data_IF_373471770945
#
_entry.id   IF_373471770945
#
_cell.length_a   1.000
_cell.length_b   1.000
_cell.length_c   1.000
_cell.angle_alpha   90.00
_cell.angle_beta   90.00
_cell.angle_gamma   90.00
#
_symmetry.space_group_name_H-M   'P 1'
#
loop_
_entity.id
_entity.type
_entity.pdbx_description
1 polymer ?
#
# COMPACT_ATOMS: atom_id res chain seq x y z
N UNK A 1 1.72 6.26 -0.09
CA UNK A 1 1.13 5.90 1.92
C UNK A 1 -0.66 6.38 1.90
N UNK A 2 -0.69 4.86 2.39
CA UNK A 2 -2.11 5.04 2.83
C UNK A 2 -3.27 5.84 3.73
N UNK A 3 -3.67 6.43 3.52
CA UNK A 3 -4.46 7.41 4.57
C UNK A 3 -6.31 7.48 4.25
N UNK A 4 -6.83 8.20 5.06
CA UNK A 4 -8.43 8.39 4.86
C UNK A 4 -8.81 9.03 4.19
N UNK A 5 -9.64 9.38 4.21
CA UNK A 5 -10.48 10.54 3.15
C UNK A 5 -9.88 12.05 3.29
N UNK A 6 -8.99 12.38 4.68
CA UNK A 6 -8.46 13.62 4.99
C UNK A 6 -7.09 13.38 4.15
N UNK A 7 -6.73 14.47 3.27
CA UNK A 7 -5.67 14.57 2.98
C UNK A 7 -3.80 14.42 3.82
N UNK A 8 -4.36 15.51 4.64
CA UNK A 8 -3.50 15.13 5.69
C UNK A 8 -3.59 14.10 6.78
N UNK A 9 -3.70 13.14 6.63
CA UNK A 9 -4.37 11.71 7.37
C UNK A 9 -3.14 10.85 7.46
N UNK A 10 -2.24 10.74 6.86
CA UNK A 10 -1.50 9.58 6.25
C UNK A 10 -0.63 9.42 7.67
N UNK A 11 -0.25 8.03 8.52
CA UNK A 11 0.34 7.83 9.71
C UNK A 11 1.36 6.80 9.39
N UNK A 12 1.31 5.22 9.67
CA UNK A 12 1.87 4.08 9.28
C UNK A 12 1.82 3.46 8.24
N UNK A 13 0.62 3.30 7.87
CA UNK A 13 0.36 2.68 6.64
C UNK A 13 0.18 3.03 5.35
N UNK A 14 1.18 2.31 4.41
CA UNK A 14 1.87 1.88 2.95
C UNK A 14 1.16 0.67 2.25
N UNK A 15 0.95 1.08 0.95
CA UNK A 15 0.53 0.18 -0.20
C UNK A 15 2.03 -0.23 -1.22
N UNK A 16 2.08 -1.29 -1.75
CA UNK A 16 3.05 -1.14 -2.55
C UNK A 16 2.16 -1.03 -3.90
N UNK A 17 2.63 -0.28 -5.34
CA UNK A 17 2.12 -0.74 -6.67
C UNK A 17 2.33 -1.76 -7.18
N UNK A 18 1.74 -2.75 -7.43
CA UNK A 18 1.76 -4.34 -8.16
C UNK A 18 1.81 -3.77 -10.03
N UNK A 19 1.28 -2.59 -10.17
CA UNK A 19 0.65 -2.09 -11.29
C UNK A 19 0.91 -0.23 -11.81
N UNK A 20 0.79 0.13 -12.72
CA UNK A 20 1.08 1.58 -12.96
C UNK A 20 -0.89 1.65 -12.38
N UNK A 21 -0.47 2.92 -11.59
CA UNK A 21 -1.59 3.17 -10.87
C UNK A 21 -1.89 4.85 -10.97
N UNK A 22 -1.98 5.10 -12.32
CA UNK A 22 -2.13 6.74 -12.58
C UNK A 22 -3.25 7.40 -11.84
N UNK A 23 -4.35 6.98 -11.69
CA UNK A 23 -5.49 7.48 -11.39
C UNK A 23 -5.24 7.84 -9.12
N UNK A 24 -3.67 7.95 -9.25
CA UNK A 24 -3.56 7.80 -7.51
C UNK A 24 -2.59 8.71 -7.26
N UNK A 25 -2.23 9.30 -8.34
CA UNK A 25 -0.79 10.63 -9.10
C UNK A 25 -2.24 12.01 -8.58
N UNK A 26 -0.90 13.17 -7.75
CA UNK A 26 -1.56 14.48 -7.06
C UNK A 26 -1.95 14.86 -8.50
N UNK A 27 -3.07 15.46 -8.66
CA UNK A 27 -3.60 16.81 -9.92
C UNK A 27 -3.74 18.17 -9.06
N UNK A 28 -3.87 18.09 -8.40
CA UNK A 28 -4.37 19.34 -7.11
C UNK A 28 -4.51 19.34 -5.76
N UNK A 29 -4.63 20.59 -5.03
CA UNK A 29 -4.94 20.51 -4.00
C UNK A 29 -6.34 20.47 -4.12
N UNK A 30 -7.25 19.39 -3.85
CA UNK A 30 -8.92 19.57 -3.72
C UNK A 30 -8.51 18.07 -3.38
N UNK A 31 -10.20 17.67 -2.43
CA UNK A 31 -10.20 16.17 -1.87
C UNK A 31 -10.14 15.29 -3.07
N UNK A 32 -10.78 15.14 -4.25
CA UNK A 32 -10.46 14.29 -5.54
C UNK A 32 -9.13 14.17 -6.02
N UNK A 33 -8.21 15.47 -5.84
CA UNK A 33 -7.16 16.15 -6.50
C UNK A 33 -5.43 15.28 -5.99
N UNK A 34 -5.99 15.20 -4.66
CA UNK A 34 -4.48 15.56 -3.84
C UNK A 34 -3.82 13.81 -3.92
N UNK A 35 -4.37 13.08 -4.39
CA UNK A 35 -3.95 11.36 -4.57
C UNK A 35 -3.41 10.70 -3.60
N UNK A 36 -1.84 10.41 -3.77
CA UNK A 36 -1.31 9.70 -2.91
C UNK A 36 0.32 9.72 -3.10
N UNK A 37 1.06 10.23 -1.94
CA UNK A 37 2.38 10.36 -1.87
C UNK A 37 3.08 9.14 -1.69
N UNK A 38 4.32 8.80 -2.97
CA UNK A 38 4.89 8.55 -3.34
C UNK A 38 6.17 8.32 -2.25
N UNK A 39 7.12 7.57 -1.66
CA UNK A 39 8.05 8.12 -0.98
C UNK A 39 9.12 6.90 -1.09
N UNK A 40 9.47 6.28 -2.14
CA UNK A 40 10.03 4.63 -1.94
C UNK A 40 9.84 3.94 -3.29
N UNK A 41 10.52 3.21 -3.72
CA UNK A 41 10.49 2.11 -4.89
C UNK A 41 11.40 0.68 -4.19
N UNK A 42 10.92 -0.49 -4.50
CA UNK A 42 10.75 -1.84 -4.30
C UNK A 42 11.92 -2.05 -5.34
N UNK A 43 13.31 -1.65 -5.09
CA UNK A 43 14.43 -2.27 -6.00
C UNK A 43 14.78 -3.58 -6.02
N UNK A 44 14.70 -4.69 -4.90
CA UNK A 44 14.82 -5.45 -4.92
C UNK A 44 13.30 -6.25 -4.34
N UNK A 45 13.24 -7.68 -4.60
CA UNK A 45 12.11 -9.10 -3.82
C UNK A 45 10.99 -8.67 -4.34
N UNK A 46 10.39 -8.14 -5.64
CA UNK A 46 9.27 -7.66 -6.63
C UNK A 46 8.49 -9.26 -6.50
N UNK A 47 9.47 -10.15 -6.79
CA UNK A 47 8.93 -11.74 -6.83
C UNK A 47 8.05 -11.89 -5.65
N UNK A 48 8.49 -11.76 -4.58
CA UNK A 48 8.02 -11.45 -3.27
C UNK A 48 6.76 -10.69 -3.26
N UNK A 49 6.98 -9.84 -3.85
CA UNK A 49 5.24 -8.32 -3.69
C UNK A 49 4.56 -9.46 -4.63
N UNK A 50 4.76 -10.43 -6.11
CA UNK A 50 3.84 -10.59 -6.70
C UNK A 50 3.54 -12.15 -5.89
N UNK A 51 3.88 -12.75 -4.71
CA UNK A 51 3.61 -14.20 -4.42
C UNK A 51 2.37 -13.56 -3.70
N UNK A 52 2.95 -12.54 -2.48
CA UNK A 52 1.76 -11.72 -1.87
C UNK A 52 0.52 -11.62 -2.14
N UNK A 53 0.50 -10.62 -3.59
CA UNK A 53 -0.59 -10.65 -4.27
C UNK A 53 -1.82 -10.94 -4.72
N UNK A 54 -0.92 -12.46 -4.86
CA UNK A 54 -1.64 -13.61 -5.11
C UNK A 54 -2.10 -14.68 -3.77
N UNK A 55 -2.13 -14.60 -3.03
CA UNK A 55 -2.65 -15.11 -1.86
C UNK A 55 -4.05 -15.02 -1.46
N UNK A 56 -4.94 -16.07 -0.81
CA UNK A 56 -6.30 -16.36 -0.98
C UNK A 56 -6.49 -15.18 0.01
N UNK A 57 -7.61 -14.50 -0.34
CA UNK A 57 -8.15 -13.38 0.45
C UNK A 57 -9.44 -13.76 0.51
N UNK A 58 -10.10 -13.12 2.01
CA UNK A 58 -11.64 -13.08 2.39
C UNK A 58 -11.89 -12.18 3.21
N UNK A 59 -12.64 -11.93 3.71
CA UNK A 59 -13.91 -10.97 4.84
C UNK A 59 -12.91 -11.39 6.81
N UNK A 60 -12.18 -10.25 7.35
CA UNK A 60 -12.32 -10.20 8.55
C UNK A 60 -13.49 -9.18 9.52
N UNK A 61 -14.10 -9.26 9.75
CA UNK A 61 -15.12 -8.07 10.24
C UNK A 61 -15.10 -7.68 9.65
N UNK A 62 -15.16 -5.93 9.73
CA UNK A 62 -15.53 -4.73 8.49
C UNK A 62 -14.46 -5.01 7.39
N UNK A 63 -13.13 -5.29 7.87
CA UNK A 63 -12.43 -5.71 6.48
C UNK A 63 -12.14 -6.39 5.05
N UNK A 64 -12.41 -6.18 4.03
CA UNK A 64 -12.36 -7.31 2.69
C UNK A 64 -10.82 -7.31 2.59
N UNK A 65 -10.63 -8.08 1.55
CA UNK A 65 -9.43 -8.33 0.77
C UNK A 65 -8.58 -8.23 2.03
N UNK A 66 -8.28 -9.01 3.00
CA UNK A 66 -7.81 -10.06 4.45
C UNK A 66 -7.01 -11.32 3.72
N UNK A 67 -5.71 -11.27 3.58
CA UNK A 67 -5.18 -13.19 3.27
C UNK A 67 -5.50 -13.73 4.42
N UNK A 68 -5.91 -14.83 3.84
CA UNK A 68 -6.21 -15.98 4.80
C UNK A 68 -5.46 -16.84 5.62
N UNK A 69 -4.09 -16.61 5.38
CA UNK A 69 -3.25 -16.67 5.84
C UNK A 69 -2.13 -15.33 6.06
N UNK A 70 -1.24 -15.02 7.19
CA UNK A 70 -1.25 -13.98 7.56
C UNK A 70 -0.16 -13.63 6.89
N UNK A 71 0.37 -12.47 6.43
CA UNK A 71 1.72 -12.30 5.60
C UNK A 71 2.51 -10.66 6.56
N UNK A 72 3.07 -11.62 7.39
CA UNK A 72 3.90 -10.89 8.61
C UNK A 72 5.01 -10.19 8.02
N UNK A 73 5.18 -9.06 8.19
CA UNK A 73 6.26 -8.46 8.06
C UNK A 73 7.58 -8.50 9.54
N UNK A 74 8.34 -9.14 9.80
CA UNK A 74 8.55 -10.00 10.94
C UNK A 74 9.83 -9.42 11.42
N UNK A 75 10.47 -8.42 10.60
CA UNK A 75 11.62 -7.48 11.01
C UNK A 75 12.08 -6.62 9.83
N UNK A 76 12.69 -5.36 10.47
CA UNK A 76 12.77 -4.39 9.73
C UNK A 76 14.39 -3.71 9.88
N UNK A 77 15.00 -3.46 8.87
CA UNK A 77 16.28 -3.33 8.93
C UNK A 77 16.77 -1.65 8.13
N UNK A 78 17.14 -0.54 8.82
CA UNK A 78 17.53 0.49 8.38
C UNK A 78 19.26 0.61 8.13
N UNK A 79 19.68 0.60 7.05
CA UNK A 79 21.11 0.71 6.62
C UNK A 79 21.17 2.19 5.46
N UNK A 80 22.58 2.83 6.10
CA UNK A 80 22.48 3.82 5.17
C UNK A 80 22.92 3.95 3.96
#
# INVERSE_FOLDING_TARGET
MARTQAPHSATAQFFINVVDNDFLNFSGESLQGWGYCVFAEVVEGMDVVDKIKAVATGRSGMHQDVPKDDVIIKSVTVSE
#
